data_IF_126510182777
#
_entry.id   IF_126510182777
#
_cell.length_a   1.000
_cell.length_b   1.000
_cell.length_c   1.000
_cell.angle_alpha   90.00
_cell.angle_beta   90.00
_cell.angle_gamma   90.00
#
_symmetry.space_group_name_H-M   'P 1'
#
loop_
_entity.id
_entity.type
_entity.pdbx_description
1 polymer ?
#
# COMPACT_ATOMS: atom_id res chain seq x y z
N UNK A 1 -39.71 -2.90 -20.23
CA UNK A 1 -38.24 -3.01 -20.67
C UNK A 1 -37.10 -3.65 -19.30
N UNK A 2 -36.77 -4.56 -19.18
CA UNK A 2 -36.33 -5.36 -17.71
C UNK A 2 -34.88 -5.26 -17.72
N UNK A 3 -34.42 -4.55 -17.18
CA UNK A 3 -32.72 -4.39 -16.65
C UNK A 3 -32.46 -5.84 -16.58
N UNK A 4 -31.16 -7.18 -17.25
CA UNK A 4 -30.72 -8.25 -16.57
C UNK A 4 -30.52 -7.99 -14.92
N UNK A 5 -30.95 -8.98 -14.41
CA UNK A 5 -30.43 -9.05 -12.59
C UNK A 5 -28.62 -9.10 -13.03
N UNK A 6 -28.18 -8.49 -12.69
CA UNK A 6 -26.86 -9.06 -12.11
C UNK A 6 -26.38 -9.76 -10.94
N UNK A 7 -26.02 -11.32 -11.78
CA UNK A 7 -25.86 -12.23 -10.46
C UNK A 7 -25.16 -11.30 -9.46
N UNK A 8 -26.06 -11.28 -8.10
CA UNK A 8 -25.51 -11.02 -7.00
C UNK A 8 -24.38 -11.88 -6.90
N UNK A 9 -23.31 -12.03 -7.08
CA UNK A 9 -22.30 -12.81 -6.10
C UNK A 9 -21.54 -11.51 -5.98
N UNK A 10 -21.86 -11.45 -4.47
CA UNK A 10 -21.07 -10.99 -3.19
C UNK A 10 -21.65 -11.24 -1.84
N UNK A 11 -22.33 -12.24 -1.25
CA UNK A 11 -22.76 -11.95 0.20
C UNK A 11 -21.65 -11.14 1.19
N UNK A 12 -20.85 -10.41 0.74
CA UNK A 12 -19.99 -9.99 1.64
C UNK A 12 -19.74 -8.61 1.10
N UNK A 13 -20.06 -7.21 1.61
CA UNK A 13 -20.05 -6.27 1.62
C UNK A 13 -18.38 -5.94 1.20
N UNK A 14 -17.97 -5.87 -0.15
CA UNK A 14 -16.55 -4.87 -0.41
C UNK A 14 -16.15 -3.92 -0.16
N UNK A 15 -15.16 -3.47 0.86
CA UNK A 15 -15.13 -2.19 1.04
C UNK A 15 -13.86 -1.89 0.98
N UNK A 16 -14.15 -0.87 -0.51
CA UNK A 16 -13.15 -0.06 -1.59
C UNK A 16 -12.99 1.23 -1.53
N UNK A 17 -12.53 1.88 -1.03
CA UNK A 17 -12.04 3.00 -1.11
C UNK A 17 -11.80 3.81 -2.62
N UNK A 18 -11.53 2.93 -3.87
CA UNK A 18 -11.67 3.24 -5.54
C UNK A 18 -11.80 2.13 -6.14
N UNK A 19 -13.02 1.93 -7.01
CA UNK A 19 -13.22 1.17 -8.18
C UNK A 19 -13.00 1.94 -9.02
N UNK A 20 -12.01 1.51 -10.06
CA UNK A 20 -11.56 1.83 -11.72
C UNK A 20 -11.82 1.36 -12.98
N UNK A 21 -12.76 1.63 -13.38
CA UNK A 21 -12.63 0.93 -14.66
C UNK A 21 -12.64 1.03 -15.74
N UNK A 22 -11.40 0.61 -16.44
CA UNK A 22 -10.44 1.03 -17.89
C UNK A 22 -10.31 0.34 -18.63
N UNK A 23 -10.29 -0.38 -19.68
CA UNK A 23 -11.53 0.01 -20.51
C UNK A 23 -12.50 -0.33 -20.00
N UNK A 24 -13.80 0.25 -20.21
CA UNK A 24 -15.55 -0.45 -20.03
C UNK A 24 -15.85 0.08 -21.63
N UNK A 25 -17.12 -0.89 -22.38
CA UNK A 25 -17.42 -0.76 -23.70
C UNK A 25 -18.28 -2.10 -23.54
N UNK A 26 -18.91 -2.26 -24.69
CA UNK A 26 -19.78 -2.90 -25.49
C UNK A 26 -19.35 -3.56 -26.22
N UNK A 27 -19.73 -4.91 -26.23
CA UNK A 27 -19.45 -6.07 -27.73
C UNK A 27 -20.04 -5.92 -28.79
N UNK A 28 -19.56 -6.45 -29.85
CA UNK A 28 -21.17 -6.33 -31.20
C UNK A 28 -22.27 -6.75 -31.24
N UNK A 29 -22.71 -7.61 -30.04
CA UNK A 29 -23.78 -7.88 -30.02
C UNK A 29 -24.53 -7.65 -28.78
N UNK A 30 -24.12 -6.24 -28.54
CA UNK A 30 -24.59 -5.02 -27.16
C UNK A 30 -24.27 -5.65 -25.74
N UNK A 31 -23.68 -6.98 -25.63
CA UNK A 31 -23.07 -6.93 -23.90
C UNK A 31 -22.57 -5.80 -23.23
N UNK A 32 -22.38 -5.28 -22.34
CA UNK A 32 -21.63 -5.06 -21.82
C UNK A 32 -20.13 -5.21 -21.02
N UNK A 33 -19.26 -5.00 -21.09
CA UNK A 33 -18.27 -5.96 -20.66
C UNK A 33 -17.30 -4.59 -19.94
N UNK A 34 -17.10 -5.31 -18.98
CA UNK A 34 -15.35 -4.54 -18.01
C UNK A 34 -14.57 -5.44 -18.55
N UNK A 35 -13.18 -4.92 -19.47
CA UNK A 35 -12.36 -5.22 -20.20
C UNK A 35 -10.98 -4.69 -18.77
N UNK A 36 -11.02 -4.04 -18.09
CA UNK A 36 -10.14 -4.27 -16.77
C UNK A 36 -10.59 -3.26 -15.89
N UNK A 37 -10.27 -3.57 -14.50
CA UNK A 37 -10.52 -3.21 -13.28
C UNK A 37 -9.57 -3.24 -12.17
N UNK A 38 -9.60 -1.53 -11.49
CA UNK A 38 -8.06 -1.21 -10.74
C UNK A 38 -9.17 -1.10 -9.30
N UNK A 39 -8.83 -1.79 -8.78
CA UNK A 39 -9.59 -2.03 -6.99
C UNK A 39 -8.97 -1.44 -6.02
N UNK A 40 -9.23 -0.26 -5.26
CA UNK A 40 -8.10 0.22 -3.84
C UNK A 40 -9.27 -0.42 -3.01
N UNK A 41 -8.49 -0.80 -2.16
CA UNK A 41 -9.21 -1.43 -0.37
C UNK A 41 -9.24 -0.56 0.52
N UNK A 42 -9.81 -0.56 1.49
CA UNK A 42 -9.74 -0.09 3.11
C UNK A 42 -8.90 -0.72 3.49
N UNK A 43 -7.69 -0.49 3.92
CA UNK A 43 -6.59 -0.84 4.98
C UNK A 43 -7.61 -0.86 6.37
N UNK A 44 -7.76 -0.59 6.87
CA UNK A 44 -9.14 -0.49 8.21
C UNK A 44 -10.26 -1.65 7.93
N UNK A 45 -10.25 -1.91 6.91
CA UNK A 45 -11.66 -3.11 6.98
C UNK A 45 -11.20 -4.45 6.40
N UNK A 46 -10.22 -4.43 6.40
CA UNK A 46 -9.48 -5.48 6.06
C UNK A 46 -9.81 -6.85 7.04
N UNK A 47 -10.26 -6.91 8.03
CA UNK A 47 -10.86 -8.29 9.04
C UNK A 47 -11.84 -8.35 8.69
N UNK A 48 -12.48 -7.93 7.75
CA UNK A 48 -14.34 -8.60 7.63
C UNK A 48 -13.89 -8.69 5.87
N UNK A 49 -12.86 -8.64 5.47
CA UNK A 49 -12.33 -9.56 3.49
C UNK A 49 -11.69 -10.34 3.90
N UNK A 50 -11.70 -11.73 4.16
CA UNK A 50 -10.54 -12.54 4.29
C UNK A 50 -10.02 -13.12 2.75
N UNK A 51 -10.57 -13.32 1.80
CA UNK A 51 -10.47 -13.38 0.40
C UNK A 51 -9.72 -12.35 -0.09
N UNK A 52 -10.08 -11.25 0.58
CA UNK A 52 -9.13 -10.01 -0.13
C UNK A 52 -7.62 -9.91 0.80
N UNK A 53 -7.64 -10.26 1.43
CA UNK A 53 -6.38 -10.42 2.23
C UNK A 53 -5.47 -11.13 1.97
N UNK A 54 -6.52 -12.45 1.31
CA UNK A 54 -5.56 -13.61 0.83
C UNK A 54 -5.20 -13.39 -0.74
N UNK A 55 -5.85 -12.51 -1.60
CA UNK A 55 -5.32 -11.92 -3.31
C UNK A 55 -4.24 -11.00 -2.90
N UNK A 56 -4.36 -10.25 -1.79
CA UNK A 56 -3.40 -9.08 -1.29
C UNK A 56 -2.24 -9.64 -1.21
N UNK A 57 -1.93 -10.32 -0.41
CA UNK A 57 -0.96 -11.62 0.27
C UNK A 57 0.38 -11.65 -1.14
N UNK A 58 -0.85 -12.72 -1.82
CA UNK A 58 -0.28 -13.43 -3.30
C UNK A 58 0.09 -12.50 -4.16
N UNK A 59 -0.46 -10.77 -3.98
CA UNK A 59 0.25 -9.85 -5.39
C UNK A 59 1.69 -9.56 -4.60
N UNK A 60 1.88 -9.40 -2.76
CA UNK A 60 2.79 -8.58 -1.96
C UNK A 60 4.05 -9.84 -2.73
N UNK A 61 3.54 -11.00 -2.91
CA UNK A 61 4.82 -12.00 -2.65
C UNK A 61 5.15 -11.82 -4.02
N UNK A 62 4.39 -11.90 -5.18
CA UNK A 62 4.79 -11.72 -6.43
C UNK A 62 5.74 -10.25 -6.86
N UNK A 63 4.92 -9.32 -6.39
CA UNK A 63 5.63 -8.21 -6.43
C UNK A 63 7.52 -8.16 -5.90
N UNK A 64 7.09 -8.66 -4.79
CA UNK A 64 8.56 -8.63 -4.18
C UNK A 64 9.23 -9.31 -4.77
N UNK A 65 9.29 -10.63 -5.28
CA UNK A 65 9.85 -11.25 -5.98
C UNK A 65 10.51 -11.06 -7.48
N UNK A 66 9.71 -10.43 -7.67
CA UNK A 66 9.94 -9.19 -9.35
C UNK A 66 10.75 -8.50 -8.82
N UNK A 67 10.41 -7.50 -7.62
CA UNK A 67 11.37 -6.18 -7.39
C UNK A 67 12.98 -6.89 -7.09
N UNK A 68 12.58 -7.65 -5.93
CA UNK A 68 14.80 -8.36 -5.62
C UNK A 68 13.67 -8.06 -3.95
N UNK A 69 15.07 -8.70 -2.99
CA UNK A 69 14.77 -8.37 -1.80
C UNK A 69 15.71 -6.95 -1.12
N UNK A 70 15.86 -6.31 -1.83
CA UNK A 70 15.96 -4.93 -1.33
C UNK A 70 15.56 -3.95 -2.58
N UNK A 71 14.61 -4.05 -2.72
CA UNK A 71 13.72 -3.15 -3.25
C UNK A 71 12.53 -2.36 -2.28
N UNK A 72 12.34 -1.19 -2.88
CA UNK A 72 11.28 -0.36 -1.92
C UNK A 72 10.62 -0.96 -1.27
N UNK A 73 9.66 -1.79 -2.13
CA UNK A 73 8.54 -2.85 -2.29
C UNK A 73 8.68 -3.97 -1.32
N UNK A 74 9.82 -4.18 -1.36
CA UNK A 74 10.40 -5.52 -0.39
C UNK A 74 10.42 -4.99 1.26
N UNK A 75 11.47 -3.77 1.34
CA UNK A 75 11.35 -2.83 2.97
C UNK A 75 9.54 -2.84 2.91
N UNK A 76 9.06 -1.71 2.32
CA UNK A 76 7.94 -1.91 2.89
C UNK A 76 6.69 -2.83 2.88
N UNK A 77 6.90 -3.78 2.81
CA UNK A 77 6.41 -4.91 2.97
C UNK A 77 6.81 -5.40 4.25
N UNK A 78 8.35 -5.51 4.34
CA UNK A 78 8.68 -5.59 5.63
C UNK A 78 8.73 -5.00 7.24
N UNK A 79 8.56 -3.56 6.64
CA UNK A 79 8.27 -3.10 7.27
C UNK A 79 6.75 -3.06 7.93
N UNK A 80 5.73 -3.03 7.41
CA UNK A 80 4.45 -3.37 7.70
C UNK A 80 4.06 -4.55 8.48
N UNK A 81 5.01 -5.60 8.25
CA UNK A 81 4.56 -7.06 9.08
C UNK A 81 5.20 -6.22 10.35
N UNK A 82 6.06 -5.16 10.42
CA UNK A 82 6.66 -4.78 11.86
C UNK A 82 5.66 -3.40 12.96
N UNK A 83 4.35 -3.60 12.10
CA UNK A 83 3.87 -2.18 12.67
C UNK A 83 4.31 -1.14 12.18
N UNK A 84 5.38 -1.11 10.85
CA UNK A 84 5.96 0.29 10.81
C UNK A 84 5.56 0.88 9.45
N UNK A 85 5.59 1.90 9.65
CA UNK A 85 5.36 2.37 7.77
C UNK A 85 7.05 3.44 6.92
N UNK A 86 7.10 2.50 6.45
CA UNK A 86 8.51 2.60 5.13
C UNK A 86 7.67 2.72 4.11
N UNK A 87 8.40 4.33 3.61
CA UNK A 87 8.41 4.31 2.02
C UNK A 87 9.21 4.92 1.91
N UNK A 88 10.80 4.04 0.66
CA UNK A 88 11.54 4.72 0.08
C UNK A 88 11.50 5.72 -1.17
N UNK A 89 12.48 6.80 -0.79
CA UNK A 89 12.10 7.68 -2.33
C UNK A 89 13.60 7.65 -2.90
N UNK A 90 13.65 7.60 -4.20
CA UNK A 90 14.04 7.07 -4.90
C UNK A 90 15.57 7.87 -4.88
N UNK A 91 16.32 9.12 -4.21
CA UNK A 91 17.07 9.84 -4.41
C UNK A 91 17.71 10.66 -3.38
N UNK A 92 17.41 9.98 -2.10
CA UNK A 92 17.86 10.61 -1.00
C UNK A 92 19.46 10.15 -0.13
N UNK A 93 19.67 10.89 0.46
CA UNK A 93 21.27 10.17 1.62
C UNK A 93 20.45 10.51 3.01
N UNK A 94 19.55 11.16 3.39
CA UNK A 94 19.47 10.94 4.75
C UNK A 94 18.19 10.47 5.36
N UNK A 95 18.66 9.42 6.28
CA UNK A 95 17.72 8.21 6.65
C UNK A 95 16.71 8.90 7.98
N UNK A 96 15.44 8.71 7.94
CA UNK A 96 14.76 9.70 8.65
C UNK A 96 14.37 8.06 10.01
N UNK A 97 13.76 8.05 10.43
CA UNK A 97 12.94 7.36 11.95
C UNK A 97 12.46 8.53 13.17
N UNK A 98 11.20 8.30 12.80
CA UNK A 98 10.42 9.47 13.55
C UNK A 98 9.20 8.94 13.83
N UNK A 99 8.81 8.93 14.98
CA UNK A 99 7.39 8.81 15.62
C UNK A 99 6.56 9.86 15.65
N UNK A 100 5.49 9.48 14.29
CA UNK A 100 4.21 9.67 14.10
C UNK A 100 4.69 10.64 13.08
N UNK A 101 3.40 10.30 12.14
CA UNK A 101 3.15 10.13 10.55
C UNK A 101 3.43 12.36 10.34
N UNK A 102 2.86 12.81 11.00
CA UNK A 102 2.94 14.45 11.00
C UNK A 102 4.51 15.26 11.41
N UNK A 103 5.22 14.25 12.72
CA UNK A 103 6.63 14.74 12.61
C UNK A 103 7.08 14.51 11.17
N UNK A 104 6.97 12.99 11.09
CA UNK A 104 7.94 12.33 10.09
C UNK A 104 8.09 13.58 8.61
N UNK A 105 6.81 13.90 8.44
CA UNK A 105 6.10 15.26 6.93
C UNK A 105 7.25 15.86 7.25
N UNK A 106 6.99 16.26 8.73
CA UNK A 106 7.88 18.23 9.04
C UNK A 106 9.15 17.84 8.83
N UNK A 107 9.80 16.48 9.29
CA UNK A 107 11.24 16.22 9.51
C UNK A 107 11.53 15.97 7.86
N UNK A 108 11.11 15.85 7.02
CA UNK A 108 11.09 15.53 5.53
C UNK A 108 11.30 16.76 4.87
N UNK A 109 10.42 17.90 5.19
CA UNK A 109 10.24 19.09 4.93
C UNK A 109 11.17 20.05 5.45
N UNK A 110 11.45 19.78 6.73
CA UNK A 110 13.03 20.79 6.67
C UNK A 110 13.75 20.09 6.68
N UNK A 111 14.67 19.12 6.08
CA UNK A 111 15.68 18.48 5.69
C UNK A 111 15.83 19.12 3.76
N UNK A 112 14.13 19.03 3.14
CA UNK A 112 14.13 19.62 2.18
C UNK A 112 14.95 21.16 1.72
N UNK A 113 13.70 21.93 2.97
CA UNK A 113 14.47 23.28 2.98
C UNK A 113 15.43 23.62 3.43
N UNK A 114 16.44 22.71 3.99
CA UNK A 114 17.70 23.08 4.16
C UNK A 114 18.41 22.27 3.26
N UNK A 115 18.44 22.19 2.29
CA UNK A 115 18.81 21.64 1.02
C UNK A 115 19.51 20.29 1.01
N UNK A 116 18.93 19.50 1.97
CA UNK A 116 18.82 18.18 2.01
C UNK A 116 17.99 17.13 1.41
N UNK A 117 18.39 16.02 1.26
CA UNK A 117 17.34 15.10 0.31
C UNK A 117 17.34 13.81 1.30
N UNK A 118 15.92 13.36 2.03
CA UNK A 118 15.34 12.32 2.85
C UNK A 118 15.65 11.48 1.93
N UNK A 119 16.14 10.36 2.46
CA UNK A 119 15.91 8.89 1.52
C UNK A 119 14.77 8.35 1.65
N UNK A 120 14.17 8.47 2.92
CA UNK A 120 12.84 7.57 3.40
C UNK A 120 11.70 8.54 4.28
N UNK A 121 10.23 7.89 3.95
CA UNK A 121 9.89 8.03 5.26
C UNK A 121 9.61 7.34 6.22
N UNK A 122 10.31 7.25 7.86
CA UNK A 122 9.73 5.95 8.70
C UNK A 122 9.03 6.16 9.83
N UNK A 123 7.78 5.80 9.64
CA UNK A 123 6.65 6.37 10.94
C UNK A 123 6.95 4.85 11.88
N UNK A 124 7.13 4.83 13.07
CA UNK A 124 7.19 3.67 14.52
C UNK A 124 6.00 4.12 15.25
N UNK A 125 5.08 5.17 14.88
CA UNK A 125 3.82 5.13 15.69
C UNK A 125 4.35 5.44 17.25
N UNK A 126 3.02 5.67 17.42
CA UNK A 126 2.81 6.34 19.16
C UNK A 126 3.46 5.40 19.93
N UNK A 127 3.18 4.37 20.04
CA UNK A 127 4.07 3.50 21.09
C UNK A 127 5.12 2.16 20.35
N UNK A 128 6.24 3.31 20.72
CA UNK A 128 7.24 2.71 19.93
C UNK A 128 8.06 1.80 20.96
N UNK A 129 8.22 0.59 20.72
CA UNK A 129 8.86 -0.96 21.79
C UNK A 129 10.60 -0.25 21.10
N UNK A 130 10.96 -1.18 21.84
CA UNK A 130 12.79 -1.45 21.33
C UNK A 130 12.63 -2.16 20.28
N UNK A 131 12.06 -3.46 19.97
CA UNK A 131 12.21 -4.13 18.40
C UNK A 131 11.85 -3.63 17.57
N UNK A 132 10.63 -2.77 17.60
CA UNK A 132 10.24 -1.67 16.28
C UNK A 132 11.43 -0.71 16.22
N UNK A 133 12.27 -0.56 16.94
CA UNK A 133 13.47 0.35 16.52
C UNK A 133 14.47 -0.55 16.42
N UNK A 134 14.60 -1.40 16.93
CA UNK A 134 15.79 -2.57 16.49
C UNK A 134 15.35 -2.69 15.12
N UNK A 135 14.31 -3.00 14.86
CA UNK A 135 14.05 -3.68 13.02
C UNK A 135 13.81 -2.29 12.18
N UNK A 136 13.75 -1.01 12.31
CA UNK A 136 13.73 0.33 11.92
C UNK A 136 15.19 0.50 11.35
N UNK A 137 16.53 0.22 12.29
CA UNK A 137 17.40 0.49 12.15
C UNK A 137 18.19 -0.66 11.05
N UNK A 138 17.53 -1.89 11.11
CA UNK A 138 17.86 -3.09 10.12
C UNK A 138 17.62 -2.34 8.51
N UNK A 139 16.11 -1.40 8.58
CA UNK A 139 15.31 -1.43 7.34
C UNK A 139 16.77 -0.18 6.79
N UNK A 140 17.02 0.32 7.51
CA UNK A 140 18.00 1.44 7.00
C UNK A 140 19.70 1.15 6.59
N UNK A 141 20.08 0.03 6.97
CA UNK A 141 21.39 -0.15 6.70
C UNK A 141 21.81 -1.33 5.63
#
# INVERSE_FOLDING_TARGET
MMWPRFPTFLPTFLVTCQIEVNPFGETPDGQVVCFDAKLSFDPNAVFRQPEVCQMAAEVEEVEVAAAGPHSTVALEADAARHGLTYIGLPKGNIGCIVNGAGLAMATMDLIYHHGGHPANFLDLGGGVSVTQVEHAFKLLT
#
